data_IF_179095718059
#
_entry.id   IF_179095718059
#
_cell.length_a   1.000
_cell.length_b   1.000
_cell.length_c   1.000
_cell.angle_alpha   90.00
_cell.angle_beta   90.00
_cell.angle_gamma   90.00
#
_symmetry.space_group_name_H-M   'P 1'
#
loop_
_entity.id
_entity.type
_entity.pdbx_description
1 polymer ?
#
# COMPACT_ATOMS: atom_id res chain seq x y z
N UNK A 1 -3.37 14.21 29.90
CA UNK A 1 -3.55 12.98 28.93
C UNK A 1 -4.52 12.28 28.60
N UNK A 2 -5.51 12.24 27.44
CA UNK A 2 -6.59 11.64 27.34
C UNK A 2 -6.08 10.63 26.44
N UNK A 3 -7.36 9.86 26.88
CA UNK A 3 -6.83 7.86 26.42
C UNK A 3 -7.05 8.19 24.84
N UNK A 4 -8.01 9.20 24.68
CA UNK A 4 -7.83 9.41 23.11
C UNK A 4 -6.61 9.39 22.16
N UNK A 5 -5.74 10.65 22.97
CA UNK A 5 -4.32 10.97 22.46
C UNK A 5 -3.33 9.22 22.04
N UNK A 6 -3.56 8.61 23.27
CA UNK A 6 -2.46 7.26 23.17
C UNK A 6 -3.06 5.93 22.33
N UNK A 7 -4.29 6.02 21.94
CA UNK A 7 -5.16 5.50 20.97
C UNK A 7 -4.98 5.65 19.59
N UNK A 8 -5.27 7.27 19.51
CA UNK A 8 -4.68 7.79 18.18
C UNK A 8 -2.78 7.56 17.84
N UNK A 9 -1.80 7.56 18.61
CA UNK A 9 -0.54 7.35 18.51
C UNK A 9 -0.18 6.12 17.78
N UNK A 10 -1.41 5.02 18.94
CA UNK A 10 -0.77 3.75 18.55
C UNK A 10 -1.64 3.16 17.14
N UNK A 11 -2.55 3.55 16.37
CA UNK A 11 -3.23 3.46 15.50
C UNK A 11 -1.53 4.12 14.24
N UNK A 12 -1.16 5.25 14.48
CA UNK A 12 -0.52 6.00 13.49
C UNK A 12 1.05 4.49 13.60
N UNK A 13 1.53 4.20 14.98
CA UNK A 13 2.56 3.29 14.95
C UNK A 13 2.34 1.89 14.19
N UNK A 14 0.93 1.61 14.22
CA UNK A 14 0.35 0.58 13.33
C UNK A 14 0.83 0.70 11.66
N UNK A 15 -0.14 1.85 11.61
CA UNK A 15 0.19 2.20 10.18
C UNK A 15 1.69 2.41 9.47
N UNK A 16 2.28 2.87 10.63
CA UNK A 16 4.01 2.90 9.77
C UNK A 16 4.19 1.51 9.78
N UNK A 17 4.23 0.54 10.74
CA UNK A 17 4.86 -1.10 10.58
C UNK A 17 4.58 -1.78 9.59
N UNK A 18 3.01 -1.54 9.10
CA UNK A 18 2.46 -1.97 8.00
C UNK A 18 2.84 -1.68 6.62
N UNK A 19 2.45 -0.10 6.72
CA UNK A 19 3.91 0.55 5.86
C UNK A 19 5.31 -0.20 5.31
N UNK A 20 5.79 0.09 6.34
CA UNK A 20 7.39 -0.51 6.57
C UNK A 20 7.57 -2.12 6.11
N UNK A 21 6.36 -3.05 6.61
CA UNK A 21 6.42 -4.49 5.95
C UNK A 21 5.90 -4.36 4.64
N UNK A 22 4.68 -3.31 4.05
CA UNK A 22 4.79 -3.70 2.56
C UNK A 22 5.68 -3.10 1.84
N UNK A 23 6.43 -2.45 1.96
CA UNK A 23 7.67 -2.33 1.14
C UNK A 23 8.59 -2.73 1.87
N UNK A 24 8.99 -3.36 2.56
CA UNK A 24 9.75 -4.71 2.65
C UNK A 24 9.66 -5.69 1.50
N UNK A 25 8.16 -6.18 1.54
CA UNK A 25 7.48 -7.00 0.45
C UNK A 25 7.68 -6.93 -0.82
N UNK A 26 7.29 -5.93 -1.40
CA UNK A 26 7.55 -5.35 -2.59
C UNK A 26 9.18 -5.12 -2.91
N UNK A 27 10.02 -4.94 -2.08
CA UNK A 27 11.55 -4.68 -2.12
C UNK A 27 11.76 -6.43 -2.44
N UNK A 28 11.89 -7.33 -1.42
CA UNK A 28 11.78 -8.95 -1.69
C UNK A 28 11.80 -9.24 -2.92
N UNK A 29 10.81 -9.02 -3.39
CA UNK A 29 9.68 -9.43 -4.68
C UNK A 29 10.56 -8.76 -5.46
N UNK A 30 10.91 -7.81 -5.81
CA UNK A 30 11.66 -7.01 -6.96
C UNK A 30 13.50 -7.74 -7.43
N UNK A 31 13.98 -7.86 -5.89
CA UNK A 31 15.38 -8.62 -6.03
C UNK A 31 15.46 -9.66 -6.95
N UNK A 32 14.71 -10.41 -6.65
CA UNK A 32 14.91 -12.01 -8.03
C UNK A 32 15.19 -11.58 -9.25
N UNK A 33 14.13 -10.86 -9.75
CA UNK A 33 13.79 -9.71 -11.27
C UNK A 33 15.65 -9.25 -11.27
N UNK A 34 15.61 -8.44 -10.38
CA UNK A 34 17.19 -7.42 -10.67
C UNK A 34 18.06 -8.42 -10.69
N UNK A 35 18.31 -9.58 -10.09
CA UNK A 35 19.37 -10.62 -9.91
C UNK A 35 19.11 -10.92 -11.50
N UNK A 36 17.72 -11.35 -11.92
CA UNK A 36 18.03 -12.38 -13.53
C UNK A 36 18.46 -11.10 -14.10
N UNK A 37 18.16 -10.01 -14.25
CA UNK A 37 18.07 -8.81 -15.05
C UNK A 37 19.92 -8.49 -14.82
N UNK A 38 20.62 -8.43 -13.81
CA UNK A 38 22.38 -8.37 -13.99
C UNK A 38 22.61 -9.71 -14.26
N UNK A 39 22.39 -10.84 -14.29
CA UNK A 39 22.94 -12.01 -14.81
C UNK A 39 22.67 -12.13 -16.43
N UNK A 40 21.25 -11.77 -17.15
CA UNK A 40 21.25 -11.63 -18.40
C UNK A 40 22.35 -10.18 -19.15
N UNK A 41 21.94 -9.09 -18.43
CA UNK A 41 23.20 -8.20 -18.67
C UNK A 41 24.64 -8.18 -18.71
N UNK A 42 25.28 -9.13 -17.96
CA UNK A 42 26.77 -9.58 -17.77
C UNK A 42 27.16 -10.12 -18.78
N UNK A 43 26.60 -9.96 -20.07
CA UNK A 43 27.24 -10.47 -21.45
C UNK A 43 27.24 -8.90 -22.55
N UNK A 44 26.74 -8.43 -21.57
CA UNK A 44 26.72 -6.89 -22.67
C UNK A 44 27.04 -5.84 -21.67
N UNK A 45 28.20 -6.18 -20.76
CA UNK A 45 28.71 -5.04 -20.12
C UNK A 45 27.76 -4.16 -18.81
N UNK A 46 26.63 -5.47 -18.87
CA UNK A 46 25.62 -4.40 -17.61
C UNK A 46 24.48 -3.27 -18.14
N UNK A 47 24.80 -3.24 -19.72
CA UNK A 47 24.05 -1.91 -20.41
C UNK A 47 22.55 -2.71 -20.95
N UNK A 48 21.55 -2.35 -20.63
CA UNK A 48 20.29 -2.85 -20.93
C UNK A 48 20.28 -2.40 -22.85
N UNK A 49 20.61 -1.52 -23.42
CA UNK A 49 21.01 -0.80 -24.91
C UNK A 49 21.67 -2.23 -25.20
N UNK A 50 22.51 -2.25 -25.13
CA UNK A 50 23.80 -3.14 -25.75
C UNK A 50 23.14 -4.56 -25.54
N UNK A 51 21.93 -4.83 -25.15
CA UNK A 51 21.62 -6.31 -25.13
C UNK A 51 20.80 -6.73 -26.29
N UNK A 52 20.74 -7.74 -26.90
CA UNK A 52 19.96 -8.56 -27.94
C UNK A 52 18.31 -8.66 -27.35
N UNK A 53 18.15 -7.51 -28.29
CA UNK A 53 16.23 -7.70 -28.31
C UNK A 53 15.46 -8.62 -27.71
N UNK A 54 15.97 -9.83 -27.62
CA UNK A 54 15.61 -11.06 -26.78
C UNK A 54 15.39 -10.73 -25.51
N UNK A 55 17.00 -10.41 -25.22
CA UNK A 55 17.04 -10.28 -23.78
C UNK A 55 16.53 -9.03 -23.23
N UNK A 56 16.67 -8.04 -23.96
CA UNK A 56 15.15 -6.82 -23.78
C UNK A 56 13.94 -7.40 -23.25
N UNK A 57 13.41 -7.72 -24.47
CA UNK A 57 12.13 -8.65 -24.09
C UNK A 57 11.86 -9.10 -22.37
N UNK A 58 12.90 -9.85 -22.62
CA UNK A 58 13.19 -10.81 -21.44
C UNK A 58 12.53 -10.14 -20.09
N UNK A 59 13.86 -9.15 -20.22
CA UNK A 59 13.85 -8.27 -18.93
C UNK A 59 12.43 -7.54 -18.87
N UNK A 60 12.43 -6.98 -19.54
CA UNK A 60 10.94 -5.89 -20.02
C UNK A 60 9.85 -6.82 -19.29
N UNK A 61 9.39 -7.86 -20.04
CA UNK A 61 8.62 -8.69 -19.58
C UNK A 61 8.25 -9.02 -17.61
N UNK A 62 10.00 -9.19 -17.29
CA UNK A 62 9.97 -9.26 -16.19
C UNK A 62 9.57 -7.86 -15.09
N UNK A 63 9.92 -7.18 -15.61
CA UNK A 63 9.69 -6.11 -14.66
C UNK A 63 7.86 -5.94 -15.19
N UNK A 64 7.31 -6.03 -16.14
CA UNK A 64 5.99 -6.14 -16.23
C UNK A 64 5.14 -6.88 -15.66
N UNK A 65 5.61 -7.95 -15.52
CA UNK A 65 4.99 -8.91 -14.19
C UNK A 65 5.10 -8.80 -13.12
N UNK A 66 6.01 -8.23 -12.45
CA UNK A 66 5.99 -7.37 -11.53
C UNK A 66 5.33 -6.41 -11.32
N UNK A 67 5.46 -5.46 -12.06
CA UNK A 67 4.33 -4.53 -12.39
C UNK A 67 2.68 -4.39 -12.26
N UNK A 68 2.22 -5.61 -12.92
CA UNK A 68 1.00 -6.14 -12.84
C UNK A 68 0.77 -6.79 -11.35
N UNK A 69 1.72 -7.04 -10.37
CA UNK A 69 1.37 -8.13 -9.17
C UNK A 69 1.68 -6.91 -8.69
N UNK A 70 2.21 -6.07 -8.34
CA UNK A 70 2.60 -5.28 -7.49
C UNK A 70 2.43 -3.57 -7.53
N UNK A 71 1.80 -3.35 -8.96
CA UNK A 71 1.93 -1.65 -8.98
C UNK A 71 0.80 -1.69 -8.53
N UNK A 72 -0.08 -0.73 -10.07
CA UNK A 72 -1.13 0.22 -9.48
C UNK A 72 -2.44 -0.10 -9.04
N UNK A 73 -2.27 -1.88 -10.55
CA UNK A 73 -3.59 -2.48 -10.15
C UNK A 73 -3.56 -3.74 -9.66
N UNK A 74 -2.47 -3.75 -9.10
CA UNK A 74 -2.10 -5.41 -8.55
C UNK A 74 -2.45 -5.40 -6.54
N UNK A 75 -1.23 -6.15 -5.89
CA UNK A 75 -1.42 -6.72 -4.41
C UNK A 75 -1.62 -5.12 -4.24
N UNK A 76 -0.84 -4.08 -4.22
CA UNK A 76 -0.77 -2.96 -3.77
C UNK A 76 -1.77 -2.12 -3.83
N UNK A 77 -2.61 -2.07 -5.06
CA UNK A 77 -4.05 -1.77 -4.97
C UNK A 77 -5.13 -1.86 -4.08
N UNK A 78 -4.87 -3.44 -4.38
CA UNK A 78 -5.98 -4.31 -3.71
C UNK A 78 -5.81 -4.10 -2.15
N UNK A 79 -4.51 -4.02 -1.75
CA UNK A 79 -4.80 -3.70 -0.14
C UNK A 79 -4.52 -2.01 0.17
N UNK A 80 -4.51 -1.32 -0.87
CA UNK A 80 -4.78 0.35 -0.47
C UNK A 80 -6.67 0.57 -0.33
N UNK A 81 -7.27 -0.40 -1.54
CA UNK A 81 -8.75 -0.74 -1.62
C UNK A 81 -9.56 -1.22 -0.10
N UNK A 82 -8.89 -2.22 0.09
CA UNK A 82 -9.23 -2.23 1.52
C UNK A 82 -9.27 -1.98 2.57
N UNK A 83 -8.12 -1.30 2.55
CA UNK A 83 -7.51 -0.15 3.78
C UNK A 83 -8.79 1.03 3.30
N UNK A 84 -8.88 2.02 2.60
CA UNK A 84 -10.02 2.79 2.53
C UNK A 84 -11.45 2.54 2.65
N UNK A 85 -11.32 1.31 2.67
CA UNK A 85 -12.92 0.96 2.82
C UNK A 85 -13.48 0.80 4.06
N UNK A 86 -12.39 0.19 5.06
CA UNK A 86 -12.16 0.12 6.44
C UNK A 86 -11.92 1.60 7.17
N UNK A 87 -11.35 2.61 6.51
CA UNK A 87 -11.40 3.96 6.55
C UNK A 87 -12.37 4.72 6.46
N UNK A 88 -13.45 4.16 5.29
CA UNK A 88 -14.85 4.96 5.10
C UNK A 88 -15.68 4.22 6.11
N UNK A 89 -15.64 3.11 6.78
CA UNK A 89 -16.54 1.99 7.48
C UNK A 89 -16.43 3.17 8.87
N UNK A 90 -15.05 3.40 9.09
CA UNK A 90 -14.82 3.88 10.54
C UNK A 90 -15.45 5.28 10.46
N UNK A 91 -15.60 6.38 9.86
CA UNK A 91 -15.86 7.59 9.28
C UNK A 91 -17.53 7.40 9.29
N UNK A 92 -17.95 6.85 8.74
CA UNK A 92 -19.28 6.55 8.87
C UNK A 92 -19.83 6.31 9.99
N UNK A 93 -19.52 5.17 10.80
CA UNK A 93 -19.60 5.03 12.31
C UNK A 93 -19.49 6.06 12.91
N UNK A 94 -18.27 7.12 13.00
CA UNK A 94 -18.03 8.13 13.53
C UNK A 94 -19.09 9.22 13.63
N UNK A 95 -19.64 9.57 12.47
CA UNK A 95 -21.00 10.24 11.75
C UNK A 95 -22.03 10.51 12.46
N UNK A 96 -22.01 8.77 12.27
CA UNK A 96 -23.82 8.29 13.08
C UNK A 96 -23.27 8.57 14.55
N UNK A 97 -22.41 8.09 15.54
CA UNK A 97 -22.45 8.47 16.51
C UNK A 97 -22.79 9.71 17.24
N UNK A 98 -21.39 11.03 16.24
CA UNK A 98 -22.18 11.95 16.61
C UNK A 98 -23.47 12.74 16.39
N UNK A 99 -24.08 12.21 14.77
CA UNK A 99 -25.45 12.43 14.57
C UNK A 99 -26.17 11.80 16.19
N UNK A 100 -26.51 10.74 16.50
CA UNK A 100 -27.45 10.32 18.29
C UNK A 100 -27.26 11.15 19.18
N UNK A 101 -25.70 11.67 19.17
CA UNK A 101 -25.05 12.32 20.22
C UNK A 101 -25.77 13.83 20.08
N UNK A 102 -25.97 14.30 19.00
CA UNK A 102 -26.86 15.59 18.71
C UNK A 102 -28.19 15.78 18.63
N UNK A 103 -28.57 14.98 18.34
CA UNK A 103 -30.40 13.94 18.68
C UNK A 103 -30.46 14.08 19.40
N UNK A 104 -30.29 13.56 20.54
CA UNK A 104 -29.73 13.30 22.19
C UNK A 104 -29.81 14.60 23.14
N UNK A 105 -28.61 15.60 22.53
CA UNK A 105 -28.53 16.89 23.29
C UNK A 105 -29.48 17.96 22.63
N UNK A 106 -30.37 17.73 21.46
CA UNK A 106 -31.65 18.68 20.62
C UNK A 106 -32.41 18.56 21.54
N UNK A 107 -33.24 17.11 22.25
CA UNK A 107 -34.70 16.62 22.57
C UNK A 107 -34.67 16.44 24.24
N UNK A 108 -33.18 17.14 24.98
CA UNK A 108 -33.22 17.89 26.32
C UNK A 108 -33.02 19.19 26.29
N UNK A 109 -33.33 20.28 25.35
CA UNK A 109 -33.36 21.23 25.02
C UNK A 109 -34.87 21.95 25.21
N UNK A 110 -35.57 21.10 24.29
CA UNK A 110 -36.76 20.93 23.83
C UNK A 110 -37.65 20.72 25.44
N UNK A 111 -36.99 20.37 26.51
CA UNK A 111 -37.76 20.40 27.68
C UNK A 111 -37.62 21.46 29.29
#
# INVERSE_FOLDING_TARGET
MSTESIAMLALLKAQETQRQALAASAYEAWQPIKEKEVALLKQFDGKFPNATKDVQDEIIKGREKYSEEWGADGKLAALMDKRHTKEREKLVMQETITKQLNEKGDRGRDR
#
